data_IF_048044054905
#
_entry.id   IF_048044054905
#
_cell.length_a   1.000
_cell.length_b   1.000
_cell.length_c   1.000
_cell.angle_alpha   90.00
_cell.angle_beta   90.00
_cell.angle_gamma   90.00
#
_symmetry.space_group_name_H-M   'P 1'
#
loop_
_entity.id
_entity.type
_entity.pdbx_description
1 polymer ?
#
# COMPACT_ATOMS: atom_id res chain seq x y z
N UNK A 1 8.12 -89.99 40.35
CA UNK A 1 7.41 -89.41 41.16
C UNK A 1 8.22 -87.45 41.07
N UNK A 2 9.46 -87.71 41.03
CA UNK A 2 10.16 -86.48 41.48
C UNK A 2 9.93 -85.58 39.59
N UNK A 3 9.53 -85.94 38.90
CA UNK A 3 9.14 -85.79 37.59
C UNK A 3 7.80 -84.41 37.84
N UNK A 4 7.10 -85.08 38.81
CA UNK A 4 5.60 -84.99 38.78
C UNK A 4 5.84 -83.67 39.75
N UNK A 5 6.63 -83.70 40.53
CA UNK A 5 6.68 -82.66 41.99
C UNK A 5 7.57 -81.39 41.33
N UNK A 6 8.23 -81.62 40.34
CA UNK A 6 9.09 -80.56 39.28
C UNK A 6 8.26 -79.86 39.10
N UNK A 7 7.34 -80.50 38.23
CA UNK A 7 5.99 -80.35 36.93
C UNK A 7 4.51 -79.15 38.04
N UNK A 8 4.71 -79.47 39.39
CA UNK A 8 3.86 -78.88 40.22
C UNK A 8 4.56 -78.12 40.78
N UNK A 9 5.49 -78.03 40.92
CA UNK A 9 6.65 -76.31 41.04
C UNK A 9 6.61 -75.57 40.51
N UNK A 10 6.70 -76.04 38.93
CA UNK A 10 6.87 -75.08 37.69
C UNK A 10 5.48 -74.08 37.51
N UNK A 11 4.21 -75.49 37.23
CA UNK A 11 2.88 -74.78 37.22
C UNK A 11 2.57 -73.83 38.28
N UNK A 12 2.73 -74.12 39.73
CA UNK A 12 2.59 -73.33 40.95
C UNK A 12 3.11 -71.66 40.58
N UNK A 13 4.90 -71.53 39.84
CA UNK A 13 5.60 -70.22 40.16
C UNK A 13 4.63 -70.03 38.61
N UNK A 14 4.45 -70.65 37.51
CA UNK A 14 3.97 -69.90 36.53
C UNK A 14 2.51 -69.21 36.60
N UNK A 15 1.59 -69.75 37.11
CA UNK A 15 0.38 -69.43 37.87
C UNK A 15 0.79 -68.34 38.85
N UNK A 16 1.65 -68.08 39.83
CA UNK A 16 2.18 -67.14 40.48
C UNK A 16 2.20 -65.98 39.75
N UNK A 17 2.74 -66.03 38.47
CA UNK A 17 3.55 -65.45 37.89
C UNK A 17 2.67 -64.42 36.80
N UNK A 18 1.33 -65.25 36.34
CA UNK A 18 0.52 -65.01 35.74
C UNK A 18 -0.66 -64.45 36.85
N UNK A 19 -0.99 -64.37 38.16
CA UNK A 19 -1.41 -63.88 38.95
C UNK A 19 -0.83 -62.70 39.03
N UNK A 20 0.28 -62.51 39.47
CA UNK A 20 1.66 -61.15 39.51
C UNK A 20 0.95 -60.54 38.15
N UNK A 21 1.18 -60.90 36.82
CA UNK A 21 0.89 -60.10 35.48
C UNK A 21 -0.38 -59.48 35.41
N UNK A 22 -1.60 -60.61 35.98
CA UNK A 22 -2.71 -60.16 35.78
C UNK A 22 -3.27 -58.58 36.67
N UNK A 23 -2.80 -58.83 38.12
CA UNK A 23 -2.73 -57.93 38.89
C UNK A 23 -1.82 -56.30 38.61
N UNK A 24 -0.93 -56.67 37.91
CA UNK A 24 0.19 -55.53 36.99
C UNK A 24 -1.38 -54.70 35.75
N UNK A 25 -1.97 -55.69 34.98
CA UNK A 25 -2.56 -55.63 33.76
C UNK A 25 -3.90 -55.08 34.68
N UNK A 26 -4.59 -54.95 35.46
CA UNK A 26 -5.56 -54.68 36.51
C UNK A 26 -5.41 -53.69 37.28
N UNK A 27 -3.86 -52.97 37.29
CA UNK A 27 -3.83 -51.85 38.11
C UNK A 27 -2.90 -50.52 36.71
N UNK A 28 -2.73 -51.44 35.53
CA UNK A 28 -2.37 -50.46 34.21
C UNK A 28 -3.82 -50.23 33.80
N UNK A 29 -4.63 -49.65 34.28
CA UNK A 29 -5.73 -49.40 33.10
C UNK A 29 -5.56 -48.22 31.96
N UNK A 30 -5.15 -48.68 30.86
CA UNK A 30 -4.96 -47.53 29.89
C UNK A 30 -5.83 -46.68 29.92
N UNK A 31 -6.83 -46.55 29.88
CA UNK A 31 -7.98 -45.68 29.92
C UNK A 31 -7.90 -44.42 30.95
N UNK A 32 -7.25 -44.87 31.96
CA UNK A 32 -7.02 -43.78 33.51
C UNK A 32 -6.17 -42.77 33.35
N UNK A 33 -4.99 -43.18 32.11
CA UNK A 33 -3.88 -42.19 31.75
C UNK A 33 -4.32 -40.84 30.61
N UNK A 34 -4.90 -40.72 29.91
CA UNK A 34 -5.37 -40.27 28.75
C UNK A 34 -6.80 -39.16 28.95
N UNK A 35 -7.92 -39.35 29.67
CA UNK A 35 -8.63 -38.54 29.37
C UNK A 35 -8.68 -37.17 29.90
N UNK A 36 -8.10 -36.66 30.89
CA UNK A 36 -7.58 -34.81 31.02
C UNK A 36 -7.11 -34.41 30.43
N UNK A 37 -5.88 -35.52 30.51
CA UNK A 37 -4.47 -34.59 28.97
C UNK A 37 -5.60 -34.37 27.85
N UNK A 38 -6.16 -35.38 27.21
CA UNK A 38 -7.01 -35.27 25.74
C UNK A 38 -7.51 -34.23 26.24
N UNK A 39 -8.62 -34.00 27.07
CA UNK A 39 -8.99 -32.28 27.55
C UNK A 39 -8.04 -31.27 26.99
N UNK A 40 -7.16 -31.05 28.20
CA UNK A 40 -6.23 -30.19 28.40
C UNK A 40 -5.45 -30.01 26.85
N UNK A 41 -5.28 -30.87 26.24
CA UNK A 41 -4.60 -30.77 24.65
C UNK A 41 -6.32 -30.27 23.82
N UNK A 42 -7.20 -30.29 24.03
CA UNK A 42 -8.42 -30.00 22.99
C UNK A 42 -8.87 -28.80 23.49
N UNK A 43 -8.86 -28.15 24.70
CA UNK A 43 -8.85 -26.80 25.44
C UNK A 43 -7.92 -25.81 24.69
N UNK A 44 -6.36 -26.86 24.66
CA UNK A 44 -5.25 -25.76 24.05
C UNK A 44 -5.40 -25.71 22.77
N UNK A 45 -5.88 -26.84 21.89
CA UNK A 45 -6.07 -26.30 20.14
C UNK A 45 -7.47 -25.87 19.64
N UNK A 46 -8.36 -25.50 20.75
CA UNK A 46 -9.23 -24.63 20.27
C UNK A 46 -8.67 -23.10 21.03
N UNK A 47 -7.96 -23.38 21.85
CA UNK A 47 -7.63 -21.55 22.20
C UNK A 47 -6.84 -20.92 20.90
N UNK A 48 -5.90 -21.95 20.67
CA UNK A 48 -4.95 -21.56 19.62
C UNK A 48 -5.44 -21.44 17.97
N UNK A 49 -6.53 -22.00 17.81
CA UNK A 49 -7.81 -22.30 16.62
C UNK A 49 -7.92 -20.79 16.43
N UNK A 50 -8.81 -20.57 17.59
CA UNK A 50 -9.20 -19.20 18.07
C UNK A 50 -8.25 -17.78 17.89
N UNK A 51 -6.95 -17.96 18.28
CA UNK A 51 -5.70 -17.34 18.02
C UNK A 51 -5.49 -16.57 16.50
N UNK A 52 -5.38 -18.32 15.84
CA UNK A 52 -4.99 -18.49 14.42
C UNK A 52 -6.04 -17.51 13.88
N UNK A 53 -7.31 -17.81 13.83
CA UNK A 53 -8.31 -17.14 13.48
C UNK A 53 -8.62 -16.06 13.37
N UNK A 54 -8.33 -14.90 14.88
CA UNK A 54 -8.32 -13.97 14.98
C UNK A 54 -6.51 -13.13 14.50
N UNK A 55 -5.74 -14.06 14.36
CA UNK A 55 -4.73 -13.23 13.24
C UNK A 55 -4.95 -13.73 11.83
N UNK A 56 -5.56 -14.25 11.21
CA UNK A 56 -6.09 -14.54 9.63
C UNK A 56 -6.82 -13.61 9.67
N UNK A 57 -7.69 -12.77 10.53
CA UNK A 57 -8.74 -11.77 10.27
C UNK A 57 -8.02 -10.68 10.62
N UNK A 58 -7.01 -10.39 10.98
CA UNK A 58 -5.81 -9.37 11.36
C UNK A 58 -5.22 -9.28 10.00
N UNK A 59 -4.45 -10.07 9.53
CA UNK A 59 -3.78 -10.18 8.20
C UNK A 59 -4.48 -9.85 6.98
N UNK A 60 -5.80 -10.27 6.97
CA UNK A 60 -7.04 -9.90 5.99
C UNK A 60 -7.04 -8.58 6.12
N UNK A 61 -7.62 -7.92 7.27
CA UNK A 61 -7.69 -6.42 7.82
C UNK A 61 -6.85 -5.63 7.26
N UNK A 62 -4.98 -6.03 7.52
CA UNK A 62 -4.08 -5.33 7.31
C UNK A 62 -3.80 -5.24 5.66
N UNK A 63 -3.94 -6.38 4.65
CA UNK A 63 -3.50 -6.71 3.44
C UNK A 63 -4.66 -5.62 2.41
N UNK A 64 -5.81 -6.19 2.72
CA UNK A 64 -7.01 -4.91 2.55
C UNK A 64 -6.71 -3.52 2.23
N UNK A 65 -6.48 -3.09 4.12
CA UNK A 65 -5.75 -1.67 4.28
C UNK A 65 -4.89 -0.86 3.24
N UNK A 66 -3.73 -2.58 3.06
CA UNK A 66 -2.61 -2.17 2.15
C UNK A 66 -2.67 -1.88 0.96
N UNK A 67 -3.44 -2.74 0.27
CA UNK A 67 -4.23 -2.73 -1.27
C UNK A 67 -4.71 -1.43 -1.48
N UNK A 68 -5.66 -0.94 -0.37
CA UNK A 68 -6.46 0.30 -0.62
C UNK A 68 -5.38 1.13 -0.20
N UNK A 69 -4.05 1.07 0.42
CA UNK A 69 -3.14 2.47 0.45
C UNK A 69 -2.32 2.42 -0.98
N UNK A 70 -1.97 1.70 -1.43
CA UNK A 70 -0.53 1.04 -2.41
C UNK A 70 -1.55 1.69 -4.04
N UNK A 71 -3.26 1.09 -3.73
CA UNK A 71 -3.98 2.00 -5.19
C UNK A 71 -3.57 3.21 -5.00
N UNK A 72 -4.08 4.00 -3.74
CA UNK A 72 -4.01 5.58 -3.80
C UNK A 72 -2.98 6.13 -4.07
N UNK A 73 -1.88 5.88 -3.86
CA UNK A 73 -0.37 6.18 -3.99
C UNK A 73 -0.01 6.15 -5.54
N UNK A 74 -0.22 4.61 -6.17
CA UNK A 74 -0.41 4.71 -7.39
C UNK A 74 -1.04 5.71 -8.30
N UNK A 75 -2.41 5.74 -7.55
CA UNK A 75 -3.42 7.17 -8.49
C UNK A 75 -2.73 8.46 -8.61
N UNK A 76 -2.49 8.70 -7.21
CA UNK A 76 -1.49 10.18 -7.40
C UNK A 76 -0.61 10.12 -8.13
N UNK A 77 0.37 9.44 -7.76
CA UNK A 77 2.05 8.72 -8.88
C UNK A 77 1.70 9.52 -10.22
N UNK A 78 0.62 8.72 -10.57
CA UNK A 78 -0.45 8.57 -11.58
C UNK A 78 -0.56 10.21 -12.22
N UNK A 79 -1.20 10.85 -11.42
CA UNK A 79 -2.10 11.90 -11.28
C UNK A 79 -0.68 13.40 -11.97
N UNK A 80 0.55 13.31 -10.87
CA UNK A 80 1.63 13.58 -10.69
C UNK A 80 2.28 13.64 -12.10
N UNK A 81 2.76 12.25 -12.61
CA UNK A 81 3.07 11.99 -13.68
C UNK A 81 2.29 13.14 -14.89
N UNK A 82 1.34 12.60 -15.23
CA UNK A 82 0.12 13.72 -15.53
C UNK A 82 1.21 15.16 -15.98
N UNK A 83 0.59 15.57 -14.65
CA UNK A 83 0.71 17.18 -14.26
C UNK A 83 2.50 17.56 -14.83
N UNK A 84 3.45 16.33 -14.60
CA UNK A 84 4.65 16.65 -14.99
C UNK A 84 4.70 16.74 -16.62
N UNK A 85 4.14 16.03 -17.11
CA UNK A 85 4.03 15.94 -18.92
C UNK A 85 3.54 17.39 -19.28
N UNK A 86 2.45 17.87 -18.44
CA UNK A 86 1.59 19.12 -19.32
C UNK A 86 2.43 20.58 -18.76
N UNK A 87 3.48 19.82 -17.81
CA UNK A 87 4.43 20.87 -17.13
C UNK A 87 5.49 21.75 -18.59
N UNK A 88 5.93 20.23 -18.35
CA UNK A 88 7.15 20.30 -19.32
C UNK A 88 6.68 21.14 -20.67
N UNK A 89 5.11 20.87 -21.44
CA UNK A 89 4.76 20.86 -22.30
C UNK A 89 4.80 22.59 -22.44
N UNK A 90 4.33 22.71 -21.01
CA UNK A 90 4.29 24.79 -21.07
C UNK A 90 5.46 25.29 -21.22
N UNK A 91 6.94 24.84 -20.31
CA UNK A 91 7.78 25.28 -21.08
C UNK A 91 8.41 25.33 -22.01
N UNK A 92 8.50 24.57 -22.90
CA UNK A 92 8.68 24.28 -24.48
C UNK A 92 8.19 25.75 -24.91
N UNK A 93 6.59 25.80 -24.83
CA UNK A 93 5.67 26.71 -25.73
C UNK A 93 6.38 27.90 -24.97
N UNK A 94 6.73 28.18 -23.93
CA UNK A 94 7.32 29.55 -22.90
C UNK A 94 8.73 29.92 -23.96
N UNK A 95 9.13 28.77 -24.27
CA UNK A 95 11.07 28.91 -24.47
C UNK A 95 10.32 29.13 -26.09
N UNK A 96 9.49 28.53 -26.78
CA UNK A 96 9.23 29.14 -28.17
C UNK A 96 8.95 30.55 -28.25
N UNK A 97 7.84 30.61 -27.77
CA UNK A 97 7.66 32.37 -27.77
C UNK A 97 8.95 33.09 -27.20
N UNK A 98 9.17 33.17 -26.07
CA UNK A 98 10.10 33.54 -25.52
C UNK A 98 11.52 33.68 -26.89
N UNK A 99 12.08 32.74 -27.62
CA UNK A 99 12.92 32.81 -28.72
C UNK A 99 11.91 33.79 -29.55
N UNK A 100 10.81 33.24 -29.99
CA UNK A 100 9.98 34.63 -31.02
C UNK A 100 10.47 35.86 -30.34
N UNK A 101 10.27 35.99 -28.87
CA UNK A 101 10.27 37.68 -29.00
C UNK A 101 11.44 38.31 -28.99
N UNK A 102 12.65 37.03 -28.87
CA UNK A 102 14.04 37.86 -28.72
C UNK A 102 14.54 37.95 -30.45
N UNK A 103 13.71 37.36 -31.30
CA UNK A 103 13.90 37.40 -32.49
C UNK A 103 12.91 38.75 -33.06
N UNK A 104 12.32 38.73 -32.81
CA UNK A 104 10.88 40.67 -33.24
C UNK A 104 11.40 41.36 -32.79
N UNK A 105 12.33 41.11 -31.58
CA UNK A 105 12.89 42.52 -30.98
C UNK A 105 14.51 42.73 -31.73
N UNK A 106 15.19 41.90 -31.89
CA UNK A 106 16.49 42.12 -33.08
C UNK A 106 16.14 42.56 -34.15
N UNK A 107 14.86 42.55 -35.07
CA UNK A 107 14.68 42.60 -36.18
C UNK A 107 13.83 44.03 -35.76
N UNK A 108 13.22 44.40 -34.84
CA UNK A 108 13.27 45.29 -34.84
C UNK A 108 14.60 46.55 -34.42
N UNK A 109 14.95 46.35 -34.11
CA UNK A 109 16.42 47.20 -33.54
C UNK A 109 17.17 47.65 -34.59
N UNK A 110 17.36 46.05 -35.75
CA UNK A 110 17.75 46.30 -36.58
C UNK A 110 17.40 47.44 -37.56
N UNK A 111 15.71 46.70 -37.57
CA UNK A 111 15.00 47.96 -38.91
C UNK A 111 15.21 49.64 -38.44
N UNK A 112 14.98 49.73 -37.39
CA UNK A 112 15.19 50.91 -36.44
C UNK A 112 16.85 51.78 -36.62
N UNK A 113 18.07 50.54 -36.53
CA UNK A 113 19.13 51.01 -36.80
C UNK A 113 19.43 51.82 -38.45
N UNK A 114 18.46 50.93 -38.95
CA UNK A 114 18.97 50.92 -40.89
C UNK A 114 17.64 52.94 -41.51
N UNK A 115 16.99 52.75 -39.66
CA UNK A 115 16.54 54.14 -40.58
C UNK A 115 15.07 53.73 -41.40
N UNK A 116 14.93 52.52 -41.34
CA UNK A 116 13.62 51.83 -42.04
C UNK A 116 12.94 51.40 -40.88
N UNK A 117 12.37 52.40 -40.17
CA UNK A 117 11.28 52.51 -39.14
C UNK A 117 9.73 52.05 -39.45
N UNK A 118 9.71 50.82 -39.86
CA UNK A 118 8.52 50.13 -40.67
C UNK A 118 7.36 50.44 -39.67
N UNK A 119 6.13 51.04 -39.86
CA UNK A 119 4.92 51.43 -38.41
C UNK A 119 4.59 49.72 -38.49
N UNK A 120 4.62 48.81 -39.97
CA UNK A 120 4.18 47.68 -39.82
C UNK A 120 4.62 46.35 -38.64
N UNK A 121 6.06 46.48 -39.19
CA UNK A 121 7.01 45.94 -38.27
C UNK A 121 6.86 45.91 -36.33
N UNK A 122 6.77 47.25 -36.56
CA UNK A 122 6.32 47.88 -35.07
C UNK A 122 4.71 47.30 -34.10
N UNK A 123 3.87 47.56 -35.26
CA UNK A 123 2.98 46.83 -34.95
C UNK A 123 2.41 45.32 -34.77
N UNK A 124 3.40 44.81 -35.24
CA UNK A 124 3.20 43.29 -35.67
C UNK A 124 4.05 42.77 -34.39
N UNK A 125 5.49 43.57 -33.97
CA UNK A 125 6.09 43.20 -32.88
C UNK A 125 4.92 43.47 -31.29
N UNK A 126 4.01 44.27 -31.62
CA UNK A 126 3.12 44.94 -30.15
C UNK A 126 2.26 44.23 -30.26
N UNK A 127 1.62 43.38 -31.53
CA UNK A 127 0.66 42.51 -31.58
C UNK A 127 0.70 40.92 -30.64
N UNK A 128 2.32 40.59 -31.15
CA UNK A 128 2.72 39.61 -30.72
C UNK A 128 3.08 39.85 -28.85
N UNK A 129 3.36 40.82 -28.49
CA UNK A 129 3.56 40.74 -27.17
C UNK A 129 2.25 41.12 -26.39
N UNK A 130 1.41 41.70 -27.12
CA UNK A 130 0.08 41.43 -26.65
C UNK A 130 -0.94 40.07 -26.56
N UNK A 131 -0.17 39.54 -27.34
CA UNK A 131 -0.72 38.21 -27.26
C UNK A 131 -0.13 37.30 -26.38
N UNK A 132 0.87 37.34 -26.14
CA UNK A 132 1.78 36.86 -25.00
C UNK A 132 1.66 37.10 -23.97
N UNK A 133 1.14 38.46 -23.59
CA UNK A 133 0.72 38.82 -22.33
C UNK A 133 -0.86 37.94 -22.12
N UNK A 134 -1.38 38.36 -23.00
CA UNK A 134 -2.56 37.25 -22.48
C UNK A 134 -2.65 36.18 -22.29
N UNK A 135 -1.89 35.50 -23.06
CA UNK A 135 -1.40 34.02 -22.68
C UNK A 135 -0.93 34.05 -21.09
N UNK A 136 -0.41 34.66 -20.88
CA UNK A 136 0.74 34.33 -19.66
C UNK A 136 -0.44 34.92 -18.90
N UNK A 137 -1.46 35.70 -19.05
CA UNK A 137 -2.37 36.10 -18.11
C UNK A 137 -4.06 34.95 -18.22
N UNK A 138 -3.61 33.87 -19.16
CA UNK A 138 -4.90 33.34 -19.18
C UNK A 138 -3.94 32.22 -18.20
N UNK A 139 -2.68 31.39 -18.16
CA UNK A 139 -2.31 30.64 -17.77
C UNK A 139 -2.13 30.82 -16.46
N UNK A 140 -1.72 32.27 -16.06
CA UNK A 140 -1.60 32.50 -14.56
C UNK A 140 -3.11 32.54 -13.67
N UNK A 141 -4.16 32.46 -14.55
CA UNK A 141 -5.82 32.84 -13.90
C UNK A 141 -6.16 31.13 -13.96
N UNK A 142 -5.66 30.38 -14.56
CA UNK A 142 -5.79 28.95 -14.28
C UNK A 142 -5.03 28.06 -13.27
N UNK A 143 -3.94 28.48 -13.26
CA UNK A 143 -2.93 28.24 -11.87
C UNK A 143 -3.67 28.62 -10.79
N UNK A 144 -4.12 30.16 -10.61
CA UNK A 144 -4.21 30.36 -9.45
C UNK A 144 -6.48 29.66 -9.26
N UNK A 145 -6.96 29.37 -10.36
CA UNK A 145 -8.30 28.98 -10.29
C UNK A 145 -7.59 27.32 -9.88
N UNK A 146 -6.54 26.37 -10.26
CA UNK A 146 -6.04 25.18 -9.69
C UNK A 146 -5.99 25.31 -8.20
N UNK A 147 -5.50 26.19 -7.28
CA UNK A 147 -5.08 26.27 -6.35
C UNK A 147 -6.27 26.93 -5.47
N UNK A 148 -6.74 27.87 -5.90
CA UNK A 148 -8.30 27.85 -5.01
C UNK A 148 -9.56 26.81 -5.05
N UNK A 149 -9.13 25.72 -6.41
CA UNK A 149 -10.11 24.43 -6.19
C UNK A 149 -9.13 23.37 -5.04
N UNK A 150 -7.92 23.36 -4.72
CA UNK A 150 -7.54 23.14 -3.75
C UNK A 150 -7.80 23.37 -2.34
N UNK A 151 -7.95 24.53 -2.44
CA UNK A 151 -7.29 25.40 -1.23
C UNK A 151 -9.14 25.56 -0.19
N UNK A 152 -10.33 25.37 -1.60
CA UNK A 152 -11.61 25.60 -1.19
C UNK A 152 -11.95 24.29 0.27
N UNK A 153 -12.03 23.44 -0.96
CA UNK A 153 -12.27 22.34 0.81
C UNK A 153 -11.50 21.99 1.75
N UNK A 154 -10.16 22.58 1.76
CA UNK A 154 -9.16 22.79 2.84
C UNK A 154 -9.64 23.69 4.23
N UNK A 155 -10.30 24.70 3.45
CA UNK A 155 -11.29 25.92 4.46
C UNK A 155 -12.44 25.19 4.58
N UNK A 156 -13.16 24.37 3.63
CA UNK A 156 -14.95 24.08 4.25
C UNK A 156 -14.75 22.79 5.48
N UNK A 157 -13.41 22.21 5.04
CA UNK A 157 -13.25 21.25 5.79
C UNK A 157 -12.81 21.49 7.32
N UNK A 158 -12.24 23.09 7.62
CA UNK A 158 -11.76 23.12 8.56
C UNK A 158 -12.89 23.92 9.17
N UNK A 159 -14.04 24.14 9.20
CA UNK A 159 -15.47 25.07 9.33
C UNK A 159 -16.09 23.70 10.15
N UNK A 160 -15.66 22.24 10.19
CA UNK A 160 -16.26 21.28 11.02
C UNK A 160 -15.91 20.64 11.98
N UNK A 161 -15.18 21.55 12.55
CA UNK A 161 -14.58 21.50 13.94
C UNK A 161 -14.23 22.43 14.44
N UNK A 162 -15.04 23.47 14.95
CA UNK A 162 -14.82 24.77 15.70
C UNK A 162 -16.35 24.57 17.03
#
# INVERSE_FOLDING_TARGET
MSDIDELERRLSSALERIGQGLGGLEKADPSRADTAEVEGLREALETERASNAQLNDRVKAISERQETQVARLEQRAGEMAARIEELETEIERLRAVNARLRETSTALRTANAQGLGDSSAINAAMEAELDALKQLRESDRAELSAILADLIPLAEGGAGHA
#
